data_IF_686712901985
#
_entry.id   IF_686712901985
#
_cell.length_a   1.000
_cell.length_b   1.000
_cell.length_c   1.000
_cell.angle_alpha   90.00
_cell.angle_beta   90.00
_cell.angle_gamma   90.00
#
_symmetry.space_group_name_H-M   'P 1'
#
loop_
_entity.id
_entity.type
_entity.pdbx_description
1 polymer ?
#
# COMPACT_ATOMS: atom_id res chain seq x y z
N UNK A 1 10.25 3.74 25.27
CA UNK A 1 10.60 2.79 23.74
C UNK A 1 9.58 1.23 23.42
N UNK A 2 9.23 0.69 24.30
CA UNK A 2 8.35 -0.10 23.46
C UNK A 2 6.82 0.64 23.46
N UNK A 3 6.61 1.66 24.06
CA UNK A 3 4.85 2.39 23.67
C UNK A 3 5.44 3.18 22.26
N UNK A 4 6.57 3.57 21.68
CA UNK A 4 6.40 4.12 20.43
C UNK A 4 6.84 2.77 19.19
N UNK A 5 7.28 1.41 19.78
CA UNK A 5 6.89 0.16 18.80
C UNK A 5 5.58 0.20 19.26
N UNK A 6 4.99 -0.12 19.67
CA UNK A 6 3.21 -0.07 20.16
C UNK A 6 2.54 0.75 18.90
N UNK A 7 3.03 1.91 18.86
CA UNK A 7 2.72 2.63 17.81
C UNK A 7 3.13 2.46 16.96
N UNK A 8 4.01 2.27 16.19
CA UNK A 8 4.72 1.72 15.27
C UNK A 8 3.83 0.65 14.67
N UNK A 9 3.41 -0.16 15.30
CA UNK A 9 2.88 -1.44 14.95
C UNK A 9 1.30 -1.30 14.63
N UNK A 10 0.30 -0.48 15.16
CA UNK A 10 -0.82 -0.28 15.12
C UNK A 10 -0.53 0.68 13.98
N UNK A 11 0.07 1.47 13.69
CA UNK A 11 0.18 2.27 12.70
C UNK A 11 0.36 1.65 11.09
N UNK A 12 0.93 0.50 11.55
CA UNK A 12 1.47 -0.44 10.10
C UNK A 12 0.28 -1.56 10.18
N UNK A 13 -0.19 -1.74 11.05
CA UNK A 13 -1.84 -2.58 10.86
C UNK A 13 -3.10 -1.58 10.53
N UNK A 14 -3.09 -0.52 11.13
CA UNK A 14 -3.82 0.50 10.07
C UNK A 14 -3.45 0.62 8.54
N UNK A 15 -2.27 0.86 8.37
CA UNK A 15 -1.85 1.17 7.00
C UNK A 15 -2.69 -0.52 6.05
N UNK A 16 -2.24 -1.15 6.81
CA UNK A 16 -2.27 -2.58 5.87
C UNK A 16 -3.78 -2.50 6.01
N UNK A 17 -4.57 -2.45 6.84
CA UNK A 17 -6.34 -2.11 6.81
C UNK A 17 -6.54 -1.29 5.84
N UNK A 18 -6.09 -0.46 5.76
CA UNK A 18 -6.86 0.94 4.63
C UNK A 18 -6.14 0.57 2.94
N UNK A 19 -5.22 -0.29 3.10
CA UNK A 19 -4.19 -0.58 1.67
C UNK A 19 -5.40 -1.48 1.16
N UNK A 20 -5.88 -0.97 -0.48
CA UNK A 20 -6.86 -1.53 -1.19
C UNK A 20 -6.17 -2.11 -2.43
N UNK A 21 -6.79 -4.12 -2.77
CA UNK A 21 -5.84 -4.45 -3.66
C UNK A 21 -6.79 -4.69 -4.60
N UNK A 22 -6.82 -4.22 -5.90
CA UNK A 22 -7.79 -4.62 -6.60
C UNK A 22 -7.13 -4.81 -8.51
N UNK A 23 -7.63 -6.00 -8.79
CA UNK A 23 -6.98 -6.78 -10.19
C UNK A 23 -7.84 -5.87 -11.09
N UNK A 24 -6.94 -5.30 -12.30
CA UNK A 24 -7.12 -4.71 -13.22
C UNK A 24 -6.72 -5.24 -14.74
N UNK A 25 -7.18 -6.08 -15.68
CA UNK A 25 -6.52 -7.09 -16.20
C UNK A 25 -5.42 -7.76 -15.96
N UNK A 26 -4.18 -8.09 -16.11
CA UNK A 26 -2.97 -8.14 -15.75
C UNK A 26 -2.57 -7.94 -15.02
N UNK A 27 -2.75 -6.68 -14.33
CA UNK A 27 -2.15 -5.99 -13.25
C UNK A 27 -2.72 -5.69 -12.00
N UNK A 28 -2.22 -5.83 -10.43
CA UNK A 28 -2.73 -5.22 -9.69
C UNK A 28 -2.84 -4.01 -9.16
N UNK A 29 -3.93 -3.11 -8.77
CA UNK A 29 -3.91 -1.71 -8.41
C UNK A 29 -4.08 -1.76 -6.98
N UNK A 30 -2.47 -1.34 -6.39
CA UNK A 30 -2.66 -1.56 -4.88
C UNK A 30 -2.91 0.59 -4.40
N UNK A 31 -4.16 0.35 -3.90
CA UNK A 31 -4.45 1.43 -3.61
C UNK A 31 -3.68 2.18 -1.92
N UNK A 32 -2.91 2.83 -1.56
CA UNK A 32 -2.71 3.01 0.12
C UNK A 32 -3.06 4.39 0.28
N UNK A 33 -3.56 4.69 1.90
CA UNK A 33 -3.53 6.21 2.03
C UNK A 33 -2.28 6.92 2.37
N UNK A 34 -1.67 8.15 1.60
CA UNK A 34 -1.11 8.66 1.76
C UNK A 34 -1.38 9.57 2.72
N UNK A 35 -0.95 9.87 3.66
CA UNK A 35 -1.26 11.21 4.52
C UNK A 35 -0.11 12.56 4.12
N UNK A 36 -0.51 12.76 2.69
CA UNK A 36 -0.28 14.34 2.53
C UNK A 36 -1.16 15.17 2.60
N UNK A 37 -0.87 16.16 2.61
CA UNK A 37 -1.61 18.29 3.03
C UNK A 37 -2.70 17.48 2.23
N UNK A 38 -3.08 16.67 0.84
CA UNK A 38 -4.30 16.79 0.04
C UNK A 38 -5.11 15.60 0.58
N UNK A 39 -4.08 14.20 1.03
CA UNK A 39 -4.96 13.15 1.38
C UNK A 39 -5.46 12.13 0.40
N UNK A 40 -4.45 12.51 -0.90
CA UNK A 40 -4.47 11.56 -2.16
C UNK A 40 -4.32 10.21 -2.11
N UNK A 41 -5.09 9.48 -2.83
CA UNK A 41 -4.48 8.32 -2.24
C UNK A 41 -3.26 8.04 -3.29
N UNK A 42 -1.95 7.02 -2.73
CA UNK A 42 -1.34 6.48 -3.66
C UNK A 42 -1.57 5.37 -4.46
N UNK A 43 -1.91 4.89 -5.39
CA UNK A 43 -2.01 4.13 -6.30
C UNK A 43 -0.63 3.80 -6.90
N UNK A 44 -0.17 2.57 -6.86
CA UNK A 44 0.97 1.59 -7.54
C UNK A 44 0.26 0.44 -8.65
N UNK A 45 0.44 0.38 -9.45
CA UNK A 45 0.08 -0.74 -10.39
C UNK A 45 1.43 -1.98 -10.68
N UNK A 46 0.93 -2.90 -10.14
CA UNK A 46 2.25 -4.00 -10.29
C UNK A 46 1.19 -5.48 -11.28
N UNK A 47 2.13 -5.46 -12.06
CA UNK A 47 2.05 -6.87 -12.58
C UNK A 47 3.22 -7.53 -12.51
N UNK A 48 3.09 -8.92 -12.83
CA UNK A 48 3.77 -9.91 -12.94
C UNK A 48 4.92 -10.34 -14.79
N UNK A 49 5.69 -10.45 -14.69
CA UNK A 49 6.31 -9.92 -16.14
C UNK A 49 7.95 -11.47 -15.91
N UNK A 50 7.42 -12.38 -16.44
CA UNK A 50 8.52 -13.59 -16.21
C UNK A 50 9.42 -14.22 -15.03
N UNK A 51 8.60 -13.88 -14.22
CA UNK A 51 9.35 -14.49 -12.23
C UNK A 51 9.11 -13.05 -11.60
N UNK A 52 9.45 -11.75 -12.05
CA UNK A 52 9.43 -10.23 -11.48
C UNK A 52 8.29 -9.55 -11.96
N UNK A 53 8.60 -8.78 -11.35
CA UNK A 53 7.37 -7.56 -11.41
C UNK A 53 7.75 -5.95 -11.51
N UNK A 54 7.23 -5.86 -12.32
CA UNK A 54 6.98 -4.64 -13.02
C UNK A 54 6.01 -3.46 -11.80
N UNK A 55 6.57 -2.13 -11.69
CA UNK A 55 5.38 -1.13 -10.59
C UNK A 55 5.68 0.13 -12.16
N UNK A 56 4.49 0.56 -12.15
CA UNK A 56 4.20 2.19 -12.58
C UNK A 56 3.39 2.87 -11.37
#
# INVERSE_FOLDING_TARGET
MDEIISLMDQYIEWLRGKTSLRQVDDWIEITTPYLDRHNDYLQIYARRNNGSYVLT
#
